data_IF_528592336569
#
_entry.id   IF_528592336569
#
_cell.length_a   1.000
_cell.length_b   1.000
_cell.length_c   1.000
_cell.angle_alpha   90.00
_cell.angle_beta   90.00
_cell.angle_gamma   90.00
#
_symmetry.space_group_name_H-M   'P 1'
#
loop_
_entity.id
_entity.type
_entity.pdbx_description
1 polymer ?
#
# COMPACT_ATOMS: atom_id res chain seq x y z
N UNK A 1 -45.42 -53.21 57.19
CA UNK A 1 -44.84 -52.90 56.10
C UNK A 1 -44.44 -52.03 55.44
N UNK A 2 -43.24 -51.06 55.27
CA UNK A 2 -42.11 -51.44 54.18
C UNK A 2 -42.78 -50.66 53.01
N UNK A 3 -42.00 -49.60 53.04
CA UNK A 3 -41.35 -49.03 51.34
C UNK A 3 -42.20 -48.28 50.16
N UNK A 4 -41.43 -47.34 49.61
CA UNK A 4 -40.23 -46.54 49.48
C UNK A 4 -41.11 -45.65 48.31
N UNK A 5 -40.90 -44.11 48.80
CA UNK A 5 -40.21 -43.31 48.71
C UNK A 5 -39.17 -43.35 46.62
N UNK A 6 -39.26 -42.12 45.46
CA UNK A 6 -38.53 -41.52 44.56
C UNK A 6 -39.81 -41.85 43.22
N UNK A 7 -39.67 -40.56 42.94
CA UNK A 7 -39.19 -40.14 41.83
C UNK A 7 -39.78 -39.93 40.81
N UNK A 8 -39.92 -38.51 39.57
CA UNK A 8 -39.42 -37.67 39.42
C UNK A 8 -40.10 -36.46 38.79
N UNK A 9 -39.99 -35.33 38.61
CA UNK A 9 -40.61 -34.55 38.24
C UNK A 9 -39.44 -34.67 36.87
N UNK A 10 -40.13 -34.39 35.33
CA UNK A 10 -39.42 -34.25 34.15
C UNK A 10 -40.91 -33.15 33.61
N UNK A 11 -39.79 -31.99 33.99
CA UNK A 11 -40.28 -30.68 33.21
C UNK A 11 -39.67 -30.53 31.85
N UNK A 12 -40.29 -30.56 30.92
CA UNK A 12 -39.23 -30.45 29.68
C UNK A 12 -38.52 -29.18 29.62
N UNK A 13 -37.49 -28.92 30.24
CA UNK A 13 -36.59 -28.57 29.92
C UNK A 13 -36.36 -27.54 28.30
N UNK A 14 -36.80 -27.41 27.40
CA UNK A 14 -36.44 -26.77 26.33
C UNK A 14 -35.47 -25.68 26.40
N UNK A 15 -34.51 -26.23 26.21
CA UNK A 15 -33.41 -25.41 26.15
C UNK A 15 -33.36 -24.58 24.96
N UNK A 16 -33.86 -24.04 24.77
CA UNK A 16 -34.01 -22.93 23.35
C UNK A 16 -32.39 -22.44 23.86
N UNK A 17 -31.51 -23.22 23.15
CA UNK A 17 -30.37 -22.29 23.01
C UNK A 17 -30.27 -21.88 21.62
N UNK A 18 -30.62 -20.49 22.46
CA UNK A 18 -30.85 -18.99 21.54
C UNK A 18 -28.99 -19.07 21.55
N UNK A 19 -28.64 -19.68 20.42
CA UNK A 19 -27.69 -19.42 19.77
C UNK A 19 -27.72 -17.92 18.69
N UNK A 20 -27.62 -16.31 19.74
CA UNK A 20 -27.48 -15.66 19.23
C UNK A 20 -26.11 -15.63 18.42
N UNK A 21 -26.32 -16.25 17.32
CA UNK A 21 -25.47 -15.86 16.20
C UNK A 21 -25.56 -14.35 15.92
N UNK A 22 -25.24 -13.55 16.70
CA UNK A 22 -24.76 -12.31 16.12
C UNK A 22 -23.71 -12.69 15.32
N UNK A 23 -23.63 -12.56 14.03
CA UNK A 23 -22.95 -12.61 13.09
C UNK A 23 -22.60 -10.95 12.91
N UNK A 24 -21.64 -10.60 13.77
CA UNK A 24 -21.44 -9.07 12.74
C UNK A 24 -21.18 -8.74 11.61
N UNK A 25 -22.88 -7.92 10.97
CA UNK A 25 -22.65 -8.27 9.80
C UNK A 25 -22.10 -8.42 8.77
N UNK A 26 -20.64 -8.00 9.28
CA UNK A 26 -19.63 -7.33 7.87
C UNK A 26 -18.34 -8.42 8.57
N UNK A 27 -18.50 -9.62 9.32
CA UNK A 27 -17.17 -10.43 9.87
C UNK A 27 -17.86 -12.06 8.84
N UNK A 28 -17.35 -12.42 7.76
CA UNK A 28 -17.70 -13.64 7.13
C UNK A 28 -18.03 -15.00 7.97
N UNK A 29 -16.62 -14.71 9.03
CA UNK A 29 -16.65 -16.18 9.40
C UNK A 29 -16.06 -15.18 11.38
N UNK A 30 -16.46 -15.96 12.58
CA UNK A 30 -16.25 -15.31 13.50
C UNK A 30 -15.68 -16.43 14.43
N UNK A 31 -13.70 -16.44 14.81
CA UNK A 31 -13.08 -17.56 14.66
C UNK A 31 -12.37 -16.73 16.51
N UNK A 32 -12.91 -17.09 17.11
CA UNK A 32 -12.65 -15.86 18.37
C UNK A 32 -11.56 -17.25 19.04
N UNK A 33 -10.79 -16.24 19.35
CA UNK A 33 -9.37 -17.09 19.71
C UNK A 33 -10.05 -17.33 21.55
N UNK A 34 -9.82 -18.52 22.02
CA UNK A 34 -10.28 -19.21 23.42
C UNK A 34 -9.36 -18.34 24.84
N UNK A 35 -10.01 -17.89 25.69
CA UNK A 35 -9.21 -17.68 26.54
C UNK A 35 -8.94 -16.23 26.64
N UNK A 36 -9.14 -15.47 26.04
CA UNK A 36 -8.97 -13.89 25.58
C UNK A 36 -9.03 -13.31 26.56
N UNK A 37 -8.27 -11.98 27.01
CA UNK A 37 -8.62 -11.23 28.25
C UNK A 37 -10.53 -10.96 28.18
N UNK A 38 -10.94 -11.06 29.01
CA UNK A 38 -12.43 -10.18 29.24
C UNK A 38 -12.53 -9.06 29.98
N UNK A 39 -11.39 -8.10 29.29
CA UNK A 39 -10.75 -6.48 30.09
C UNK A 39 -11.71 -5.43 29.49
N UNK A 40 -12.45 -5.06 30.25
CA UNK A 40 -13.71 -3.45 29.64
C UNK A 40 -12.36 -2.68 29.29
N UNK A 41 -12.88 -1.90 28.13
CA UNK A 41 -12.30 -0.63 28.11
C UNK A 41 -12.51 0.76 29.06
N UNK A 42 -11.93 1.45 28.91
CA UNK A 42 -11.51 2.37 30.13
C UNK A 42 -12.99 2.68 30.74
N UNK A 43 -14.23 2.82 29.86
CA UNK A 43 -15.02 3.49 30.12
C UNK A 43 -16.73 2.40 30.20
N UNK A 44 -15.80 1.30 30.31
CA UNK A 44 -16.63 0.01 30.53
C UNK A 44 -17.00 -0.90 29.45
N UNK A 45 -17.80 -2.65 29.46
CA UNK A 45 -17.87 -3.30 28.63
C UNK A 45 -18.38 -2.96 27.67
N UNK A 46 -17.84 -2.72 26.60
CA UNK A 46 -18.70 -2.32 24.96
C UNK A 46 -18.35 -0.69 24.78
N UNK A 47 -17.65 -0.50 25.73
CA UNK A 47 -17.55 1.08 25.54
C UNK A 47 -16.49 1.74 25.31
N UNK A 48 -16.12 1.31 23.47
CA UNK A 48 -14.83 1.71 23.23
C UNK A 48 -15.35 2.94 22.24
N UNK A 49 -14.20 3.88 21.90
CA UNK A 49 -14.31 5.01 22.10
C UNK A 49 -13.73 5.22 20.18
N UNK A 50 -13.72 4.44 19.59
CA UNK A 50 -13.36 4.80 17.92
C UNK A 50 -12.68 3.18 17.37
N UNK A 51 -12.04 3.29 16.17
CA UNK A 51 -11.49 1.86 15.49
C UNK A 51 -9.70 2.34 15.42
N UNK A 52 -8.98 1.45 15.36
CA UNK A 52 -7.45 1.86 14.59
C UNK A 52 -7.70 1.07 13.50
N UNK A 53 -7.49 1.63 12.15
CA UNK A 53 -7.05 0.75 11.28
C UNK A 53 -5.10 0.45 11.40
N UNK A 54 -5.34 -1.06 11.22
CA UNK A 54 -3.69 -1.71 10.83
C UNK A 54 -3.60 -1.75 9.42
N UNK A 55 -2.33 -1.85 9.39
CA UNK A 55 -2.05 -3.31 7.98
C UNK A 55 -0.95 -4.19 8.52
N UNK A 56 -0.96 -5.66 7.96
CA UNK A 56 -0.26 -6.47 8.81
C UNK A 56 1.29 -7.00 8.65
N UNK A 57 1.87 -5.99 7.57
CA UNK A 57 3.37 -5.77 7.69
C UNK A 57 3.68 -7.05 6.68
N UNK A 58 2.83 -7.74 6.30
CA UNK A 58 3.35 -9.39 6.14
C UNK A 58 2.15 -9.69 5.01
N UNK A 59 3.51 -9.46 3.68
CA UNK A 59 2.98 -9.57 2.30
C UNK A 59 1.94 -11.21 2.29
N UNK A 60 0.97 -10.87 1.10
CA UNK A 60 0.18 -12.29 0.97
C UNK A 60 0.01 -13.68 2.15
N UNK A 61 -0.43 -12.74 3.33
CA UNK A 61 -0.94 -13.52 4.21
C UNK A 61 -2.29 -13.49 4.54
N UNK A 62 -3.10 -14.23 3.76
CA UNK A 62 -4.55 -14.28 4.45
C UNK A 62 -4.81 -13.93 5.64
N UNK A 63 -6.21 -13.56 5.90
CA UNK A 63 -6.61 -13.05 7.32
C UNK A 63 -6.77 -14.46 8.27
N UNK A 64 -6.69 -15.69 7.61
CA UNK A 64 -6.55 -17.18 8.45
C UNK A 64 -5.60 -17.30 9.07
N UNK A 65 -4.53 -16.76 8.84
CA UNK A 65 -3.21 -16.91 8.99
C UNK A 65 -2.74 -15.83 10.26
N UNK A 66 -3.43 -14.79 9.93
CA UNK A 66 -3.26 -13.62 11.38
C UNK A 66 -3.80 -14.24 12.21
N UNK A 67 -5.42 -15.17 12.32
CA UNK A 67 -5.95 -15.55 13.19
C UNK A 67 -5.56 -16.42 13.96
N UNK A 68 -4.97 -17.60 12.76
CA UNK A 68 -4.00 -18.53 13.54
C UNK A 68 -2.60 -18.22 14.30
N UNK A 69 -1.96 -17.19 13.31
CA UNK A 69 -0.66 -16.81 14.87
C UNK A 69 -0.80 -15.87 15.64
N UNK A 70 -2.04 -15.50 15.71
CA UNK A 70 -2.25 -14.52 17.07
C UNK A 70 -3.09 -15.65 18.06
N UNK A 71 -4.43 -17.00 17.25
CA UNK A 71 -4.14 -17.83 18.48
C UNK A 71 -3.07 -18.68 19.30
N UNK A 72 -1.75 -18.23 18.21
CA UNK A 72 -0.55 -18.82 19.85
C UNK A 72 0.41 -17.35 20.38
N UNK A 73 -0.14 -16.63 20.11
CA UNK A 73 0.61 -15.29 20.50
C UNK A 73 0.33 -14.66 20.95
N UNK A 74 -1.33 -14.49 21.27
CA UNK A 74 -2.02 -13.17 21.67
C UNK A 74 -1.93 -12.44 23.02
N UNK A 75 -0.75 -13.57 23.51
CA UNK A 75 -0.37 -12.55 24.91
C UNK A 75 0.98 -11.89 24.57
N UNK A 76 1.03 -11.66 24.04
CA UNK A 76 2.12 -10.45 23.43
C UNK A 76 1.01 -9.27 22.19
N UNK A 77 0.16 -10.04 21.34
CA UNK A 77 -0.63 -8.88 20.40
C UNK A 77 -1.50 -10.04 20.10
N UNK A 78 -3.01 -8.74 19.64
CA UNK A 78 -3.86 -9.53 18.78
C UNK A 78 -4.53 -8.66 18.86
N UNK A 79 -5.31 -8.34 17.81
CA UNK A 79 -7.03 -7.39 17.46
C UNK A 79 -8.11 -8.09 17.49
N UNK A 80 -9.10 -7.29 17.07
CA UNK A 80 -10.14 -7.85 16.76
C UNK A 80 -10.86 -8.59 15.25
N UNK A 81 -10.22 -7.82 14.13
CA UNK A 81 -10.52 -8.42 13.21
C UNK A 81 -9.42 -8.48 12.17
N UNK A 82 -9.58 -9.54 11.07
CA UNK A 82 -8.26 -9.55 10.34
C UNK A 82 -9.18 -9.44 8.23
N UNK A 83 -8.84 -8.83 7.60
CA UNK A 83 -9.48 -8.21 6.21
C UNK A 83 -8.76 -8.76 5.54
N UNK A 84 -8.97 -9.57 4.67
CA UNK A 84 -8.49 -10.13 3.29
C UNK A 84 -9.35 -10.09 1.96
N UNK A 85 -8.87 -10.27 0.95
CA UNK A 85 -9.81 -10.36 -0.47
C UNK A 85 -10.62 -11.41 -0.33
N UNK A 86 -10.82 -12.21 0.50
CA UNK A 86 -11.83 -13.64 -0.06
C UNK A 86 -12.90 -13.30 1.81
N UNK A 87 -12.41 -12.64 2.96
CA UNK A 87 -12.98 -12.84 4.13
C UNK A 87 -12.56 -11.65 5.32
N UNK A 88 -13.84 -11.43 6.04
CA UNK A 88 -13.65 -10.53 7.11
C UNK A 88 -13.19 -11.62 8.44
N UNK A 89 -12.50 -12.28 9.19
CA UNK A 89 -12.54 -12.85 10.54
C UNK A 89 -12.79 -12.26 11.48
N UNK A 90 -13.81 -12.21 12.34
CA UNK A 90 -13.37 -12.01 13.81
C UNK A 90 -12.98 -12.52 14.67
N UNK A 91 -11.64 -12.35 15.06
CA UNK A 91 -10.79 -12.74 16.33
C UNK A 91 -11.24 -12.71 17.63
N UNK A 92 -11.65 -11.37 17.73
CA UNK A 92 -12.23 -11.22 19.40
C UNK A 92 -13.28 -10.57 19.57
N UNK A 93 -13.97 -10.53 20.99
CA UNK A 93 -14.94 -9.53 21.28
C UNK A 93 -14.52 -8.02 21.37
N UNK A 94 -15.16 -7.73 20.32
CA UNK A 94 -15.23 -5.75 20.87
C UNK A 94 -16.25 -5.56 21.88
N UNK A 95 -16.82 -6.56 22.67
CA UNK A 95 -17.08 -6.04 24.04
C UNK A 95 -15.84 -5.79 25.41
N UNK A 96 -15.10 -6.56 24.91
CA UNK A 96 -13.69 -6.38 25.67
C UNK A 96 -12.28 -5.67 24.82
N UNK A 97 -10.96 -5.34 24.93
CA UNK A 97 -9.93 -4.59 24.65
C UNK A 97 -9.05 -5.77 24.31
N UNK A 98 -8.14 -5.13 23.04
CA UNK A 98 -7.33 -6.05 22.47
C UNK A 98 -6.21 -5.46 22.72
N UNK A 99 -5.04 -5.89 21.86
CA UNK A 99 -3.37 -5.83 22.08
C UNK A 99 -2.79 -5.19 20.83
N UNK A 100 -3.29 -4.16 20.21
CA UNK A 100 -3.14 -3.79 18.87
C UNK A 100 -2.35 -3.42 18.74
N UNK A 101 -2.51 -1.65 19.99
CA UNK A 101 -1.36 -0.66 19.77
C UNK A 101 -0.73 0.21 20.68
N UNK A 102 -0.25 -0.65 21.44
CA UNK A 102 -0.23 -0.27 22.96
C UNK A 102 -0.88 0.49 23.66
N UNK A 103 -0.73 0.26 24.98
CA UNK A 103 -1.82 0.21 26.45
C UNK A 103 -2.58 1.77 26.32
N UNK A 104 -2.38 2.79 25.20
CA UNK A 104 -3.53 3.88 25.54
C UNK A 104 -4.44 3.86 24.75
N UNK A 105 -4.30 2.92 23.50
CA UNK A 105 -5.05 2.82 22.19
C UNK A 105 -5.73 1.63 22.78
N UNK A 106 -5.40 0.60 23.32
CA UNK A 106 -5.85 -1.13 23.60
C UNK A 106 -7.47 -1.01 24.63
N UNK A 107 -7.25 0.35 25.61
CA UNK A 107 -8.04 0.69 26.47
C UNK A 107 -9.12 1.50 25.91
N UNK A 108 -8.99 1.76 24.51
CA UNK A 108 -9.55 2.90 24.07
C UNK A 108 -10.99 2.49 22.63
N UNK A 109 -10.04 1.48 22.14
CA UNK A 109 -10.53 1.53 20.14
C UNK A 109 -10.33 -0.27 19.84
N UNK A 110 -11.44 -0.51 19.24
CA UNK A 110 -11.75 -1.58 18.19
C UNK A 110 -9.95 -1.73 17.03
N UNK A 111 -9.60 -2.92 16.91
CA UNK A 111 -8.62 -2.91 16.34
C UNK A 111 -8.83 -4.21 14.78
N UNK A 112 -8.38 -3.22 13.19
CA UNK A 112 -8.69 -4.14 12.83
C UNK A 112 -7.39 -4.21 11.41
N UNK A 113 -6.66 -5.42 11.48
CA UNK A 113 -5.82 -5.74 10.04
C UNK A 113 -6.70 -5.57 8.74
N UNK A 114 -5.58 -4.75 8.16
CA UNK A 114 -6.03 -5.21 6.61
C UNK A 114 -4.69 -6.10 6.03
N UNK A 115 -4.80 -7.26 5.53
CA UNK A 115 -3.85 -7.96 5.35
C UNK A 115 -3.58 -7.33 3.78
N UNK A 116 -2.13 -7.86 3.60
CA UNK A 116 -1.32 -7.21 2.74
C UNK A 116 -1.09 -8.21 1.18
N UNK A 117 -1.58 -7.52 0.08
CA UNK A 117 -1.01 -7.83 -1.30
C UNK A 117 -0.94 -7.34 -1.97
N UNK A 118 0.61 -8.06 -2.76
CA UNK A 118 0.73 -6.80 -4.20
C UNK A 118 0.13 -6.85 -5.33
N UNK A 119 -1.50 -7.64 -5.48
CA UNK A 119 -2.48 -7.74 -6.46
C UNK A 119 -2.81 -6.76 -6.19
N UNK A 120 -3.56 -6.07 -7.07
CA UNK A 120 -4.15 -4.96 -7.34
C UNK A 120 -6.24 -5.27 -7.08
N UNK A 121 -6.17 -6.16 -7.39
CA UNK A 121 -8.02 -6.44 -7.48
C UNK A 121 -7.74 -7.63 -6.16
N UNK A 122 -6.99 -8.24 -5.82
CA UNK A 122 -7.40 -8.74 -3.86
C UNK A 122 -7.14 -7.38 -3.38
N UNK A 123 -6.36 -6.53 -3.69
CA UNK A 123 -6.71 -5.13 -2.61
C UNK A 123 -7.80 -4.70 -2.82
N UNK A 124 -8.29 -4.38 -3.84
CA UNK A 124 -9.42 -3.51 -3.98
C UNK A 124 -10.80 -4.43 -3.51
N UNK A 125 -10.64 -5.92 -3.44
CA UNK A 125 -11.66 -6.24 -2.01
C UNK A 125 -11.55 -6.43 -0.88
N UNK A 126 -10.26 -6.61 -0.49
CA UNK A 126 -9.90 -6.36 0.57
C UNK A 126 -10.07 -4.99 1.29
N UNK A 127 -9.33 -3.44 0.57
CA UNK A 127 -9.85 -2.50 1.14
C UNK A 127 -11.34 -2.10 1.26
N UNK A 128 -12.19 -2.34 0.37
CA UNK A 128 -13.43 -2.44 0.17
C UNK A 128 -14.35 -2.72 1.20
N UNK A 129 -14.03 -4.60 1.87
CA UNK A 129 -14.57 -5.02 3.06
C UNK A 129 -14.19 -4.18 4.12
N UNK A 130 -12.77 -3.65 4.28
CA UNK A 130 -12.00 -3.46 5.23
C UNK A 130 -12.81 -1.49 6.00
N UNK A 131 -13.00 -0.64 4.90
CA UNK A 131 -13.70 0.72 4.79
C UNK A 131 -14.75 0.36 5.73
N UNK A 132 -15.77 -0.57 4.84
CA UNK A 132 -16.91 -0.50 5.39
C UNK A 132 -16.89 -1.38 6.98
N UNK A 133 -16.30 -2.16 7.01
CA UNK A 133 -15.85 -2.87 8.89
C UNK A 133 -15.47 -1.83 9.69
N UNK A 134 -14.53 -1.06 9.55
CA UNK A 134 -14.23 0.38 10.11
C UNK A 134 -15.39 1.62 10.60
N UNK A 135 -16.14 1.29 9.04
CA UNK A 135 -17.58 2.55 9.13
C UNK A 135 -18.86 2.04 10.00
N UNK A 136 -18.69 0.43 10.04
CA UNK A 136 -19.89 -0.47 10.73
C UNK A 136 -19.82 0.04 11.96
N UNK A 137 -18.26 -0.19 12.63
CA UNK A 137 -17.83 -0.42 14.25
C UNK A 137 -18.02 1.23 14.88
N UNK A 138 -18.11 2.07 13.70
CA UNK A 138 -18.15 3.34 14.19
C UNK A 138 -19.58 3.45 14.60
N UNK A 139 -20.55 3.44 13.63
CA UNK A 139 -21.97 3.61 13.73
C UNK A 139 -22.59 2.55 14.16
N UNK A 140 -21.53 1.44 14.98
CA UNK A 140 -22.77 0.29 15.83
C UNK A 140 -22.50 1.05 17.40
N UNK A 141 -21.77 2.42 17.74
CA UNK A 141 -21.67 2.69 18.47
C UNK A 141 -21.74 4.47 18.80
N UNK A 142 -22.38 4.99 17.88
CA UNK A 142 -22.51 6.10 17.36
C UNK A 142 -21.54 7.53 17.53
N UNK A 143 -20.25 6.50 16.69
CA UNK A 143 -19.16 7.63 17.28
C UNK A 143 -18.82 8.28 15.47
N UNK A 144 -18.15 9.83 15.88
CA UNK A 144 -18.27 10.15 14.10
C UNK A 144 -16.32 9.33 13.78
N UNK A 145 -16.84 9.67 12.20
CA UNK A 145 -15.61 9.35 11.87
C UNK A 145 -14.32 9.77 11.84
N UNK A 146 -14.55 11.25 12.24
CA UNK A 146 -13.90 12.51 12.10
C UNK A 146 -12.79 11.99 13.53
N UNK A 147 -13.50 11.72 14.27
CA UNK A 147 -13.22 11.63 16.03
C UNK A 147 -12.88 9.84 16.21
N UNK A 148 -13.56 9.17 16.00
CA UNK A 148 -13.15 8.00 16.24
C UNK A 148 -12.10 6.89 15.09
N UNK A 149 -11.90 7.39 14.11
CA UNK A 149 -11.55 6.94 13.20
C UNK A 149 -9.83 7.29 13.38
N UNK A 150 -8.66 6.05 13.72
CA UNK A 150 -7.77 6.21 13.91
C UNK A 150 -6.67 4.99 12.91
N UNK A 151 -5.32 5.97 12.47
CA UNK A 151 -4.24 5.18 12.01
C UNK A 151 -3.86 4.71 12.88
N UNK A 152 -2.39 3.65 13.07
CA UNK A 152 -1.67 3.15 14.34
C UNK A 152 -0.58 4.39 14.25
N UNK A 153 -0.40 5.15 13.14
CA UNK A 153 0.00 6.48 13.26
C UNK A 153 -0.44 7.72 14.07
N UNK A 154 -1.65 7.79 14.11
CA UNK A 154 -2.55 8.88 14.59
C UNK A 154 -2.15 8.37 16.71
N UNK A 155 -2.38 6.69 16.68
CA UNK A 155 -1.84 6.31 18.17
C UNK A 155 -0.59 6.86 18.48
N UNK A 156 0.80 6.51 17.60
CA UNK A 156 2.34 7.00 17.71
C UNK A 156 2.13 8.53 18.30
N UNK A 157 1.69 9.49 17.18
CA UNK A 157 1.39 10.97 17.39
C UNK A 157 0.52 11.19 18.69
N UNK A 158 -0.68 11.02 18.95
CA UNK A 158 -1.56 11.06 20.21
C UNK A 158 -1.44 10.56 21.17
N UNK A 159 -1.17 9.28 21.36
CA UNK A 159 -1.28 8.48 22.64
C UNK A 159 0.06 7.71 23.17
N UNK A 160 0.77 7.37 21.94
CA UNK A 160 2.23 7.43 22.36
C UNK A 160 2.39 5.87 22.48
N UNK A 161 3.27 5.13 23.26
CA UNK A 161 3.38 3.97 23.34
C UNK A 161 3.42 2.67 22.43
N UNK A 162 4.09 2.88 21.13
CA UNK A 162 3.52 2.51 19.83
C UNK A 162 4.52 3.68 18.80
N UNK A 163 5.16 3.14 18.05
CA UNK A 163 5.77 3.41 17.23
C UNK A 163 5.75 3.50 15.30
N UNK A 164 4.76 2.18 15.42
CA UNK A 164 4.22 2.08 13.96
C UNK A 164 3.58 3.41 13.31
N UNK A 165 3.33 2.84 11.91
CA UNK A 165 3.27 4.38 11.24
C UNK A 165 1.61 3.27 10.22
N UNK A 166 1.17 2.16 9.99
CA UNK A 166 0.33 1.72 9.40
C UNK A 166 -0.64 1.99 9.85
N UNK A 167 -1.81 2.08 8.68
CA UNK A 167 -1.95 1.06 7.26
C UNK A 167 -1.32 2.37 5.95
N UNK A 168 -0.76 3.22 6.58
CA UNK A 168 -0.22 4.89 5.43
C UNK A 168 0.17 4.08 4.50
N UNK A 169 1.24 3.87 4.54
CA UNK A 169 2.25 3.18 3.54
C UNK A 169 1.79 2.48 2.64
N UNK A 170 1.26 1.45 3.21
CA UNK A 170 0.65 0.08 2.08
C UNK A 170 -0.33 0.42 1.26
N UNK A 171 -1.33 1.17 2.02
CA UNK A 171 -2.48 2.27 1.41
C UNK A 171 -1.70 2.78 -0.09
N UNK A 172 -0.83 3.83 0.58
CA UNK A 172 -0.40 4.47 -0.46
C UNK A 172 0.32 3.84 -1.75
N UNK A 173 1.12 2.69 -1.42
CA UNK A 173 1.37 2.02 -2.39
C UNK A 173 0.24 1.47 -3.37
N UNK A 174 -0.75 1.64 -3.41
CA UNK A 174 -1.88 1.33 -3.69
C UNK A 174 -2.75 2.25 -4.34
N UNK A 175 -2.34 3.46 -4.35
CA UNK A 175 -2.88 4.62 -4.71
C UNK A 175 -3.63 5.36 -3.62
N UNK A 176 -4.11 5.12 -2.64
CA UNK A 176 -4.94 5.28 -1.54
C UNK A 176 -4.42 6.69 -0.58
N UNK A 177 -4.68 7.46 -0.26
CA UNK A 177 -3.82 8.72 0.47
C UNK A 177 -4.42 8.33 1.56
N UNK A 178 -3.89 9.07 2.66
CA UNK A 178 -4.83 8.87 3.87
C UNK A 178 -5.64 9.86 3.88
N UNK A 179 -6.12 11.01 2.94
CA UNK A 179 -7.20 11.82 3.02
C UNK A 179 -8.48 10.70 2.16
N UNK A 180 -8.02 10.25 0.92
CA UNK A 180 -8.64 9.50 0.64
C UNK A 180 -9.43 8.18 1.22
N UNK A 181 -8.62 7.61 2.00
CA UNK A 181 -9.29 6.50 3.13
C UNK A 181 -9.97 7.33 4.50
N UNK A 182 -10.06 7.91 4.92
CA UNK A 182 -10.76 8.72 5.96
C UNK A 182 -11.84 9.17 5.03
N UNK A 183 -12.18 9.81 3.77
CA UNK A 183 -13.41 10.22 2.89
C UNK A 183 -14.19 8.91 2.63
N UNK A 184 -13.54 7.76 2.11
CA UNK A 184 -14.01 6.55 2.09
C UNK A 184 -14.77 6.08 2.83
N UNK A 185 -14.27 6.07 4.00
CA UNK A 185 -14.74 5.50 5.27
C UNK A 185 -15.68 6.08 5.69
N UNK A 186 -15.94 8.12 5.75
CA UNK A 186 -16.94 8.45 6.02
C UNK A 186 -18.19 8.55 5.37
N UNK A 187 -17.83 7.93 4.00
CA UNK A 187 -18.84 7.64 2.75
C UNK A 187 -19.41 6.45 3.28
N UNK A 188 -18.92 5.42 3.52
CA UNK A 188 -19.56 3.79 3.75
C UNK A 188 -20.02 4.31 5.00
N UNK A 189 -19.53 5.42 6.06
CA UNK A 189 -20.67 5.66 7.43
C UNK A 189 -21.61 6.27 6.85
N UNK A 190 -21.94 7.16 6.36
CA UNK A 190 -23.05 8.08 5.79
C UNK A 190 -24.25 6.96 4.99
N UNK A 191 -23.88 5.84 4.62
CA UNK A 191 -24.32 5.62 3.89
C UNK A 191 -24.01 4.15 3.84
N UNK A 192 -24.24 2.67 4.73
CA UNK A 192 -24.15 1.15 4.19
C UNK A 192 -23.96 0.78 3.33
N UNK A 193 -24.65 1.07 2.30
CA UNK A 193 -24.36 0.90 1.29
C UNK A 193 -24.10 1.63 -0.58
N UNK A 194 -23.69 2.68 0.05
CA UNK A 194 -22.59 3.28 -0.50
C UNK A 194 -21.56 2.73 -1.10
N UNK A 195 -20.96 2.41 -2.65
CA UNK A 195 -19.93 1.84 -3.11
C UNK A 195 -18.63 2.50 -2.35
N UNK A 196 -17.84 1.53 -1.93
CA UNK A 196 -16.97 2.20 -1.55
C UNK A 196 -16.05 2.60 -2.82
N UNK A 197 -15.55 3.53 -3.00
CA UNK A 197 -14.91 4.20 -4.36
C UNK A 197 -13.83 4.00 -4.26
N UNK A 198 -13.11 2.76 -4.00
CA UNK A 198 -11.73 2.45 -4.54
C UNK A 198 -11.72 2.85 -5.50
N UNK A 199 -10.65 3.59 -6.21
CA UNK A 199 -10.34 3.74 -7.26
C UNK A 199 -10.24 2.46 -8.15
N UNK A 200 -10.84 2.60 -9.43
CA UNK A 200 -10.51 1.21 -10.30
C UNK A 200 -8.92 1.07 -10.37
N UNK A 201 -8.35 -0.06 -10.49
CA UNK A 201 -7.27 -0.42 -10.57
C UNK A 201 -6.86 1.11 -11.81
N UNK A 202 -5.83 1.31 -11.57
CA UNK A 202 -5.98 2.77 -12.01
C UNK A 202 -6.12 1.96 -14.08
N UNK A 203 -6.82 2.61 -14.42
CA UNK A 203 -7.39 1.82 -16.03
C UNK A 203 -6.49 2.10 -16.79
N UNK A 204 -5.36 1.95 -16.78
CA UNK A 204 -3.83 2.29 -17.66
C UNK A 204 -3.64 3.41 -17.49
N UNK A 205 -3.11 3.92 -16.31
CA UNK A 205 -3.55 5.39 -16.17
C UNK A 205 -4.29 6.55 -17.06
N UNK A 206 -4.65 7.04 -17.36
CA UNK A 206 -5.61 8.30 -18.18
C UNK A 206 -4.26 9.13 -17.63
N UNK A 207 -3.22 9.73 -18.65
CA UNK A 207 -2.22 10.29 -18.62
C UNK A 207 -1.81 11.35 -17.68
N UNK A 208 -1.14 11.05 -16.52
CA UNK A 208 -0.31 11.44 -16.16
C UNK A 208 1.23 10.69 -16.48
N UNK A 209 2.07 11.39 -16.92
CA UNK A 209 3.37 10.95 -17.87
C UNK A 209 3.59 9.82 -16.62
N UNK A 210 3.46 8.69 -17.13
CA UNK A 210 4.28 7.70 -16.32
C UNK A 210 5.96 7.70 -16.56
N UNK A 211 6.51 8.72 -16.16
CA UNK A 211 8.15 8.90 -15.56
C UNK A 211 7.78 8.78 -14.37
N UNK A 212 8.30 8.40 -13.45
CA UNK A 212 8.65 8.04 -12.11
C UNK A 212 10.01 8.50 -12.70
N UNK A 213 10.23 9.60 -12.62
CA UNK A 213 11.72 10.21 -12.91
C UNK A 213 12.61 9.69 -11.29
N UNK A 214 13.33 8.51 -11.55
CA UNK A 214 14.07 8.70 -10.45
C UNK A 214 15.03 10.11 -10.21
N UNK A 215 14.88 10.92 -9.23
CA UNK A 215 15.42 11.66 -10.11
C UNK A 215 15.17 13.07 -8.28
N UNK A 216 16.41 13.72 -8.24
CA UNK A 216 16.39 14.10 -6.84
C UNK A 216 16.24 15.80 -7.73
N UNK A 217 15.57 16.62 -7.22
CA UNK A 217 15.56 17.90 -6.72
C UNK A 217 15.82 18.38 -5.97
N UNK A 218 17.16 19.33 -5.88
CA UNK A 218 17.64 20.08 -4.88
C UNK A 218 17.05 21.52 -5.17
N UNK A 219 16.80 22.29 -3.98
CA UNK A 219 16.12 23.42 -4.08
C UNK A 219 17.24 24.97 -3.61
N UNK A 220 18.09 25.19 -4.78
CA UNK A 220 19.30 26.20 -4.50
C UNK A 220 18.69 27.34 -3.85
N UNK A 221 17.58 27.96 -4.24
CA UNK A 221 17.04 29.02 -3.94
C UNK A 221 16.01 29.39 -2.80
N UNK A 222 15.75 30.46 -3.22
CA UNK A 222 14.62 31.14 -1.81
C UNK A 222 13.80 31.18 -2.45
N UNK A 223 12.38 31.25 -1.72
CA UNK A 223 11.18 31.39 -1.47
C UNK A 223 10.26 30.89 -2.90
N UNK A 224 10.73 29.75 -3.45
CA UNK A 224 9.98 28.83 -4.54
C UNK A 224 9.14 28.28 -3.97
N UNK A 225 8.39 28.61 -5.11
CA UNK A 225 6.48 28.52 -4.88
C UNK A 225 6.01 26.83 -4.86
N UNK A 226 5.87 26.15 -3.78
CA UNK A 226 5.57 24.54 -4.31
C UNK A 226 3.90 24.91 -4.34
N UNK A 227 3.15 24.50 -5.56
CA UNK A 227 1.73 24.83 -5.89
C UNK A 227 1.15 23.26 -5.91
N UNK A 228 -0.48 23.37 -5.82
CA UNK A 228 -1.58 22.06 -6.19
C UNK A 228 -1.13 21.67 -7.32
N UNK A 229 -0.69 21.91 -8.77
CA UNK A 229 -0.87 21.74 -9.41
C UNK A 229 0.42 22.35 -10.36
N UNK A 230 0.64 21.68 -11.70
CA UNK A 230 1.62 22.06 -12.90
C UNK A 230 1.56 23.60 -13.66
N UNK A 231 1.18 24.46 -12.89
CA UNK A 231 1.27 25.88 -13.61
C UNK A 231 1.03 26.86 -12.26
N UNK A 232 1.07 28.25 -12.82
CA UNK A 232 1.34 29.20 -11.93
C UNK A 232 -0.54 29.75 -11.17
N UNK A 233 -1.54 29.25 -12.10
CA UNK A 233 -3.04 29.27 -11.66
C UNK A 233 -3.54 28.62 -10.33
N UNK A 234 -2.57 27.16 -10.10
CA UNK A 234 -2.70 26.97 -9.04
C UNK A 234 -2.62 27.58 -7.70
N UNK A 235 -3.14 27.07 -6.64
CA UNK A 235 -2.86 27.74 -5.53
C UNK A 235 -1.82 27.17 -4.93
N UNK A 236 -0.95 28.23 -4.41
CA UNK A 236 0.48 28.07 -3.41
C UNK A 236 0.16 26.85 -2.19
N UNK A 237 0.93 26.50 -2.03
CA UNK A 237 0.53 25.04 -0.72
C UNK A 237 1.79 26.39 0.32
N UNK A 238 3.25 26.40 0.31
CA UNK A 238 4.05 26.88 0.50
C UNK A 238 5.65 27.65 -0.02
N UNK A 239 5.92 27.78 0.44
CA UNK A 239 7.52 28.09 -0.24
C UNK A 239 8.48 27.20 0.16
N UNK A 240 9.98 27.08 -0.41
CA UNK A 240 10.76 25.84 -0.30
C UNK A 240 11.92 26.80 -0.36
N UNK A 241 12.97 26.52 0.45
CA UNK A 241 14.17 27.34 0.28
C UNK A 241 15.44 26.38 0.10
N UNK A 242 16.52 27.10 0.01
CA UNK A 242 17.92 26.19 0.24
C UNK A 242 18.18 25.91 1.62
N UNK A 243 18.87 24.80 1.89
CA UNK A 243 18.75 23.62 0.84
C UNK A 243 18.33 22.38 1.19
N UNK A 244 16.74 22.33 0.59
CA UNK A 244 16.11 21.58 0.62
C UNK A 244 16.40 20.32 -0.89
N UNK A 245 16.11 19.49 -0.27
CA UNK A 245 15.79 18.04 -1.83
C UNK A 245 14.91 17.33 -1.45
N UNK A 246 14.07 16.87 -2.70
CA UNK A 246 12.93 16.42 -2.77
C UNK A 246 12.93 15.23 -4.27
N UNK A 247 12.74 13.96 -3.93
CA UNK A 247 12.20 12.66 -4.70
C UNK A 247 11.47 13.68 -5.92
N UNK A 248 11.74 13.72 -7.10
CA UNK A 248 10.67 14.10 -8.45
C UNK A 248 9.93 12.57 -8.55
N UNK A 249 8.64 12.72 -8.96
CA UNK A 249 8.00 11.50 -9.01
C UNK A 249 7.03 11.55 -9.94
N UNK A 250 6.95 12.50 -10.88
CA UNK A 250 6.64 13.32 -12.46
C UNK A 250 7.49 14.61 -12.97
N UNK A 251 7.59 14.76 -14.30
CA UNK A 251 7.79 16.15 -14.69
C UNK A 251 6.62 16.41 -15.97
N UNK A 252 5.50 17.55 -15.97
CA UNK A 252 4.48 18.07 -16.65
C UNK A 252 4.85 19.75 -16.91
N UNK A 253 5.41 19.60 -18.41
CA UNK A 253 5.28 21.03 -18.54
C UNK A 253 6.01 22.08 -17.88
N UNK A 254 6.92 21.48 -17.74
CA UNK A 254 8.17 22.22 -17.33
C UNK A 254 8.56 22.48 -15.78
N UNK A 255 7.25 21.76 -14.82
CA UNK A 255 7.43 21.28 -13.46
C UNK A 255 7.46 19.86 -12.86
N UNK A 256 8.09 19.65 -11.83
CA UNK A 256 8.00 18.74 -10.95
C UNK A 256 7.24 18.38 -9.80
N UNK A 257 6.70 17.10 -9.84
CA UNK A 257 5.91 16.39 -9.08
C UNK A 257 6.81 15.90 -7.45
N UNK A 258 6.58 17.10 -6.47
CA UNK A 258 7.14 16.37 -5.61
C UNK A 258 6.73 15.48 -4.10
N UNK A 259 5.44 15.16 -4.63
CA UNK A 259 4.47 14.15 -4.32
C UNK A 259 3.01 14.60 -3.97
N UNK A 260 1.68 13.64 -4.39
CA UNK A 260 0.68 13.94 -4.65
C UNK A 260 0.11 15.13 -5.28
N UNK A 261 -0.56 16.03 -4.58
CA UNK A 261 -0.63 17.80 -5.55
C UNK A 261 1.04 18.68 -5.63
N UNK A 262 1.54 18.01 -5.34
CA UNK A 262 2.67 18.76 -4.58
C UNK A 262 3.78 19.15 -5.95
N UNK A 263 3.52 20.32 -6.61
CA UNK A 263 4.50 20.75 -7.50
C UNK A 263 5.49 22.18 -7.31
N UNK A 264 6.39 22.11 -8.12
CA UNK A 264 7.38 23.06 -8.21
C UNK A 264 7.52 23.59 -9.84
N UNK A 265 8.07 24.25 -10.02
CA UNK A 265 8.63 25.36 -11.43
C UNK A 265 10.02 24.20 -11.58
N UNK A 266 10.51 23.35 -12.78
CA UNK A 266 11.77 23.63 -13.09
C UNK A 266 12.34 24.10 -13.43
N UNK A 267 13.29 25.46 -12.46
CA UNK A 267 13.77 26.61 -13.38
C UNK A 267 15.36 26.15 -12.62
N UNK A 268 16.29 26.22 -13.68
CA UNK A 268 17.94 26.01 -13.71
C UNK A 268 18.35 27.08 -12.43
N UNK A 269 17.56 28.21 -12.21
CA UNK A 269 18.16 29.46 -11.54
C UNK A 269 17.74 29.05 -10.05
N UNK A 270 16.77 28.50 -9.57
CA UNK A 270 16.50 27.72 -8.27
C UNK A 270 16.16 26.74 -7.80
N UNK A 271 16.03 25.25 -9.24
CA UNK A 271 16.70 23.53 -9.04
C UNK A 271 17.16 23.11 -9.74
N UNK A 272 17.86 22.38 -8.76
CA UNK A 272 18.80 21.27 -9.37
C UNK A 272 18.22 20.03 -9.52
N UNK A 273 17.98 19.73 -10.86
CA UNK A 273 17.08 18.42 -10.85
C UNK A 273 18.60 17.00 -11.70
N UNK A 274 18.76 15.89 -10.62
CA UNK A 274 19.55 15.09 -10.72
C UNK A 274 18.84 14.25 -11.51
N UNK A 275 18.18 13.65 -12.60
CA UNK A 275 17.18 12.87 -13.28
C UNK A 275 18.39 11.34 -13.50
N UNK A 276 18.17 10.13 -12.49
CA UNK A 276 18.30 8.57 -13.09
C UNK A 276 17.71 7.99 -13.91
N UNK A 277 18.23 7.80 -14.90
CA UNK A 277 17.84 6.84 -16.12
C UNK A 277 16.49 5.77 -15.88
N UNK A 278 15.38 6.21 -15.95
CA UNK A 278 14.54 4.81 -15.62
C UNK A 278 14.65 4.15 -17.16
N UNK A 279 14.45 2.79 -17.51
CA UNK A 279 14.19 1.61 -18.12
C UNK A 279 12.56 1.88 -18.46
N UNK A 280 12.08 1.88 -19.57
CA UNK A 280 11.09 1.57 -19.96
C UNK A 280 10.94 -0.21 -19.89
N UNK A 281 9.74 -0.23 -18.91
CA UNK A 281 9.64 -1.95 -18.37
C UNK A 281 9.08 -2.80 -20.14
N UNK A 282 8.60 -1.58 -21.29
CA UNK A 282 8.22 -2.38 -22.30
C UNK A 282 9.28 -3.02 -22.97
N UNK A 283 10.91 -2.65 -22.42
CA UNK A 283 11.78 -3.61 -23.16
C UNK A 283 12.62 -4.58 -22.58
N UNK A 284 12.58 -4.38 -21.10
CA UNK A 284 12.89 -5.31 -20.78
C UNK A 284 12.35 -6.76 -21.03
N UNK A 285 13.55 -8.24 -20.82
CA UNK A 285 13.18 -9.25 -21.87
C UNK A 285 12.75 -9.64 -23.09
N UNK A 286 12.92 -8.12 -23.94
CA UNK A 286 13.14 -8.22 -25.88
C UNK A 286 14.44 -8.65 -26.19
N UNK A 287 14.61 -9.06 -27.21
CA UNK A 287 15.66 -9.42 -27.94
C UNK A 287 15.96 -7.84 -28.60
N UNK A 288 16.84 -7.63 -28.66
CA UNK A 288 17.26 -6.22 -29.50
C UNK A 288 18.42 -6.99 -30.17
N UNK A 289 18.24 -6.18 -31.64
CA UNK A 289 18.67 -6.78 -32.69
C UNK A 289 19.27 -5.99 -33.40
N UNK A 290 20.44 -6.51 -34.13
CA UNK A 290 21.37 -5.11 -35.01
C UNK A 290 21.01 -5.19 -36.38
N UNK A 291 21.10 -4.17 -37.20
CA UNK A 291 20.41 -3.41 -38.18
C UNK A 291 21.62 -3.33 -39.05
N UNK A 292 23.27 -3.48 -38.78
CA UNK A 292 24.39 -3.41 -39.57
C UNK A 292 25.06 -4.12 -39.33
N UNK A 293 25.94 -4.65 -39.77
CA UNK A 293 27.02 -5.38 -39.97
C UNK A 293 27.84 -4.90 -38.92
N UNK A 294 28.97 -5.22 -38.05
CA UNK A 294 29.83 -4.86 -36.85
C UNK A 294 29.42 -3.65 -35.92
N UNK A 295 28.24 -4.06 -35.22
CA UNK A 295 28.07 -3.14 -34.91
C UNK A 295 28.69 -3.32 -33.29
N UNK A 296 28.89 -2.47 -32.81
CA UNK A 296 30.03 -2.65 -31.15
C UNK A 296 29.19 -3.00 -30.17
N UNK A 297 29.22 -4.17 -29.11
CA UNK A 297 29.04 -3.65 -27.65
C UNK A 297 30.25 -4.05 -26.75
N UNK A 298 29.97 -3.89 -25.49
CA UNK A 298 30.96 -3.08 -25.01
C UNK A 298 30.89 -4.15 -23.08
N UNK A 299 31.87 -4.04 -22.63
CA UNK A 299 31.52 -4.88 -21.20
C UNK A 299 31.23 -3.49 -20.09
N UNK A 300 31.26 -2.76 -20.29
CA UNK A 300 31.08 -1.58 -19.55
C UNK A 300 29.82 -0.47 -20.18
N UNK A 301 29.30 0.44 -19.14
CA UNK A 301 28.34 1.50 -19.84
C UNK A 301 29.41 2.37 -20.48
N UNK A 302 29.74 2.67 -21.41
CA UNK A 302 31.13 2.97 -22.07
C UNK A 302 31.28 3.27 -23.61
N UNK A 303 31.25 4.46 -24.20
CA UNK A 303 31.74 4.58 -25.40
C UNK A 303 33.14 4.48 -25.76
N UNK A 304 34.71 4.28 -25.08
CA UNK A 304 35.41 4.27 -25.63
C UNK A 304 35.95 2.72 -25.92
N UNK A 305 36.91 2.61 -26.92
CA UNK A 305 37.79 1.40 -27.60
C UNK A 305 38.39 0.96 -26.65
N UNK A 306 38.38 1.31 -25.34
CA UNK A 306 39.30 0.10 -24.34
C UNK A 306 38.17 -0.59 -23.53
N UNK A 307 36.90 -0.40 -23.37
CA UNK A 307 35.58 -0.76 -22.91
C UNK A 307 34.62 -1.51 -24.15
N UNK A 308 35.24 -1.71 -25.22
CA UNK A 308 34.47 -2.36 -26.75
C UNK A 308 34.56 -4.13 -26.40
N UNK A 309 33.85 -4.74 -25.89
CA UNK A 309 34.02 -6.24 -25.73
C UNK A 309 34.18 -7.18 -27.08
N UNK A 310 33.09 -6.34 -28.34
CA UNK A 310 33.25 -7.25 -29.65
C UNK A 310 32.31 -6.59 -30.13
N UNK A 311 32.00 -7.31 -31.89
CA UNK A 311 30.74 -6.69 -32.47
C UNK A 311 29.61 -7.96 -32.98
N UNK A 312 28.39 -7.42 -33.15
CA UNK A 312 27.58 -8.19 -33.99
C UNK A 312 26.80 -7.72 -35.12
N UNK A 313 26.74 -8.33 -35.64
CA UNK A 313 26.47 -8.35 -37.51
C UNK A 313 24.80 -8.43 -37.14
N UNK A 314 24.19 -8.00 -38.39
CA UNK A 314 22.87 -7.93 -39.11
C UNK A 314 22.12 -9.28 -38.17
N UNK A 315 20.96 -8.93 -37.76
CA UNK A 315 20.01 -9.85 -37.73
C UNK A 315 20.60 -10.52 -36.29
N UNK A 316 21.70 -10.57 -35.32
CA UNK A 316 22.14 -11.29 -33.76
C UNK A 316 22.09 -10.19 -32.99
N UNK A 317 21.63 -10.53 -32.17
CA UNK A 317 21.27 -9.97 -30.43
C UNK A 317 21.02 -10.70 -29.27
N UNK A 318 20.75 -9.62 -28.35
CA UNK A 318 20.63 -10.46 -26.76
C UNK A 318 19.20 -9.40 -26.37
N UNK A 319 19.57 -10.25 -25.60
CA UNK A 319 18.04 -10.43 -24.20
C UNK A 319 18.26 -8.57 -23.60
N UNK A 320 17.32 -7.87 -23.30
CA UNK A 320 17.56 -6.71 -22.72
C UNK A 320 17.09 -6.73 -21.35
N UNK A 321 17.91 -6.40 -20.53
CA UNK A 321 17.36 -5.93 -18.82
C UNK A 321 17.33 -4.61 -18.37
N UNK A 322 18.23 -3.78 -19.24
CA UNK A 322 17.79 -2.33 -18.21
C UNK A 322 18.50 -1.19 -19.89
N UNK A 323 18.13 0.01 -19.59
CA UNK A 323 18.73 1.16 -20.95
C UNK A 323 19.23 2.37 -19.89
N UNK A 324 19.85 2.46 -20.23
CA UNK A 324 21.23 3.20 -19.36
C UNK A 324 21.75 4.29 -20.21
N UNK A 325 21.71 5.28 -19.42
CA UNK A 325 22.22 6.84 -20.62
C UNK A 325 23.71 6.95 -19.98
N UNK A 326 25.16 6.97 -21.09
CA UNK A 326 26.29 7.02 -21.30
C UNK A 326 26.64 8.26 -21.71
N UNK A 327 26.59 9.48 -20.94
CA UNK A 327 27.09 10.63 -21.32
C UNK A 327 26.33 11.81 -22.59
N UNK A 328 25.12 11.11 -22.19
CA UNK A 328 23.39 11.82 -22.82
C UNK A 328 23.09 11.01 -24.06
N UNK A 329 24.14 9.56 -24.65
CA UNK A 329 23.38 8.23 -25.10
C UNK A 329 23.47 7.37 -24.58
N UNK A 330 21.75 7.13 -25.02
CA UNK A 330 21.48 5.63 -24.37
C UNK A 330 21.65 4.85 -24.66
N UNK A 331 22.28 3.71 -23.89
CA UNK A 331 22.87 2.00 -24.16
C UNK A 331 21.68 1.03 -24.00
N UNK A 332 21.95 -0.16 -24.33
CA UNK A 332 20.94 -1.04 -23.36
C UNK A 332 22.20 -2.07 -22.83
N UNK A 333 21.73 -2.28 -21.50
CA UNK A 333 22.35 -3.83 -20.42
C UNK A 333 21.77 -4.48 -21.33
N UNK A 334 22.34 -5.67 -21.42
CA UNK A 334 21.96 -6.95 -22.33
C UNK A 334 22.93 -7.89 -21.91
N UNK A 335 22.29 -8.72 -21.79
CA UNK A 335 22.66 -10.85 -21.78
C UNK A 335 22.81 -11.52 -22.86
N UNK A 336 23.52 -12.42 -23.39
CA UNK A 336 23.56 -13.15 -24.06
C UNK A 336 22.95 -14.36 -23.93
N UNK A 337 22.97 -15.54 -24.42
CA UNK A 337 22.93 -17.04 -24.33
C UNK A 337 23.11 -17.67 -23.22
N UNK A 338 24.65 -17.02 -22.87
CA UNK A 338 25.10 -17.52 -21.94
C UNK A 338 25.19 -17.06 -19.91
N UNK A 339 24.12 -15.68 -20.40
CA UNK A 339 24.20 -14.72 -18.98
C UNK A 339 25.19 -14.23 -19.12
N UNK A 340 26.11 -13.79 -19.80
CA UNK A 340 27.11 -12.60 -19.52
C UNK A 340 26.81 -11.31 -19.97
N UNK A 341 26.72 -10.03 -19.66
CA UNK A 341 26.42 -8.93 -19.67
C UNK A 341 27.12 -8.01 -20.00
N UNK A 342 26.37 -7.53 -21.02
CA UNK A 342 27.06 -6.27 -22.05
C UNK A 342 26.42 -5.24 -22.39
N UNK A 343 26.46 -4.20 -22.80
CA UNK A 343 26.21 -2.90 -23.10
C UNK A 343 26.31 -2.50 -24.58
N UNK A 344 25.06 -2.05 -25.34
CA UNK A 344 24.90 -1.82 -26.90
C UNK A 344 24.09 -0.64 -27.18
N UNK A 345 24.57 0.19 -27.94
CA UNK A 345 23.69 0.88 -28.41
C UNK A 345 21.95 0.84 -28.50
N UNK A 346 21.30 1.76 -27.84
CA UNK A 346 19.89 2.38 -27.74
C UNK A 346 19.42 3.35 -29.12
N UNK A 347 20.22 3.14 -29.63
CA UNK A 347 19.96 4.16 -31.06
C UNK A 347 19.12 3.30 -32.17
N UNK A 348 18.00 3.08 -32.40
CA UNK A 348 16.65 2.63 -33.18
C UNK A 348 17.20 3.12 -34.72
N UNK A 349 18.57 3.74 -35.32
CA UNK A 349 18.88 3.78 -36.27
C UNK A 349 20.13 2.43 -36.61
N UNK A 350 20.07 2.09 -35.22
CA UNK A 350 21.30 0.50 -35.17
C UNK A 350 21.01 -0.18 -34.72
N UNK A 351 19.77 -0.44 -34.06
CA UNK A 351 18.99 -1.53 -33.51
C UNK A 351 17.49 -1.72 -33.47
N UNK A 352 16.72 -2.49 -33.59
CA UNK A 352 15.30 -2.94 -33.40
C UNK A 352 15.27 -3.66 -32.47
N UNK A 353 14.08 -4.05 -32.16
CA UNK A 353 12.93 -4.94 -31.36
C UNK A 353 12.46 -5.56 -31.96
N UNK A 354 12.40 -7.35 -31.86
CA UNK A 354 11.63 -8.42 -32.09
C UNK A 354 10.71 -8.49 -31.38
N UNK A 355 8.60 -8.90 -31.30
CA UNK A 355 8.66 -9.36 -30.23
C UNK A 355 8.46 -11.17 -30.61
N UNK A 356 8.75 -11.69 -29.43
CA UNK A 356 8.39 -13.35 -29.87
C UNK A 356 6.97 -13.19 -30.05
N UNK A 357 6.87 -14.47 -31.20
CA UNK A 357 5.05 -14.71 -31.64
C UNK A 357 5.37 -16.12 -31.24
#
# INVERSE_FOLDING_TARGET
MKKTLKHISSVVFAVILVLSIATSAFADRTLIIPDLPKQPYRNGVGAYEGVVAHSTATPEAPAINIQKYESRTWRSAFVHYAVDWNETIQIADTKYIAYGAGPGANKRFVHVELCETADYTKFKRSYEKYVKLLAKILKDNNLSVEKGLWTHYDVTKYLGGTDHEDPLDYLKSHGVSEAQFRADVQRAYNNSNAEVSVPEKPSKPAEVPTAVTDGIAYIEGYNVNLRKGPDTSYSKIRQLNKPEAYVVWAEKDGWLNLGGEQWIKNDPSYVKFNKKSTVDSSIVGKRVVSKVNNLRFYDAPSWQDKDAAGTVDVGFGFTIDAKVNVNGYPQYRVYNSKGHKYYITASDFYVSWLRFR
#
